data_IF_491991250743
#
_entry.id   IF_491991250743
#
_cell.length_a   1.000
_cell.length_b   1.000
_cell.length_c   1.000
_cell.angle_alpha   90.00
_cell.angle_beta   90.00
_cell.angle_gamma   90.00
#
_symmetry.space_group_name_H-M   'P 1'
#
loop_
_entity.id
_entity.type
_entity.pdbx_description
1 polymer ?
#
# COMPACT_ATOMS: atom_id res chain seq x y z
N UNK A 1 -18.41 -14.20 -22.55
CA UNK A 1 -18.28 -13.87 -24.45
C UNK A 1 -16.57 -13.86 -23.71
N UNK A 2 -15.97 -14.32 -24.67
CA UNK A 2 -14.65 -14.38 -24.71
C UNK A 2 -14.14 -13.59 -26.07
N UNK A 3 -13.50 -12.28 -25.78
CA UNK A 3 -12.77 -11.94 -26.75
C UNK A 3 -11.56 -12.24 -27.31
N UNK A 4 -11.05 -12.68 -28.76
CA UNK A 4 -10.18 -13.74 -29.00
C UNK A 4 -9.57 -12.98 -29.90
N UNK A 5 -8.21 -12.89 -30.00
CA UNK A 5 -7.09 -12.40 -31.40
C UNK A 5 -6.61 -13.37 -31.53
N UNK A 6 -6.07 -14.43 -33.06
CA UNK A 6 -5.00 -15.05 -33.49
C UNK A 6 -4.17 -14.62 -34.32
N UNK A 7 -2.78 -15.19 -34.04
CA UNK A 7 -1.55 -14.83 -35.26
C UNK A 7 -0.83 -15.76 -35.07
N UNK A 8 -0.21 -15.86 -36.16
CA UNK A 8 0.21 -17.52 -36.60
C UNK A 8 1.60 -16.70 -37.31
N UNK A 9 3.05 -17.12 -37.34
CA UNK A 9 3.88 -16.72 -37.48
C UNK A 9 5.10 -17.81 -37.54
N UNK A 10 6.16 -17.11 -38.07
CA UNK A 10 7.13 -18.18 -38.10
C UNK A 10 8.30 -18.16 -37.37
N UNK A 11 8.85 -18.85 -36.42
CA UNK A 11 10.04 -18.64 -35.18
C UNK A 11 11.36 -18.00 -36.58
N UNK A 12 12.01 -17.28 -36.03
CA UNK A 12 13.54 -16.55 -36.66
C UNK A 12 14.46 -17.98 -36.44
N UNK A 13 15.38 -17.53 -36.95
CA UNK A 13 16.80 -18.62 -37.14
C UNK A 13 17.61 -19.13 -35.69
N UNK A 14 16.81 -18.34 -34.80
CA UNK A 14 17.14 -18.91 -33.29
C UNK A 14 15.99 -19.46 -32.49
N UNK A 15 14.89 -19.70 -33.14
CA UNK A 15 13.83 -20.45 -32.67
C UNK A 15 12.94 -19.68 -32.00
N UNK A 16 13.13 -18.33 -32.26
CA UNK A 16 12.42 -17.36 -31.29
C UNK A 16 11.15 -16.14 -32.11
N UNK A 17 10.36 -16.06 -31.30
CA UNK A 17 9.39 -14.93 -31.64
C UNK A 17 9.02 -14.04 -31.13
N UNK A 18 8.91 -12.56 -31.64
CA UNK A 18 8.35 -11.59 -30.48
C UNK A 18 7.42 -10.49 -31.33
N UNK A 19 6.11 -10.91 -31.20
CA UNK A 19 4.78 -9.89 -31.59
C UNK A 19 4.10 -8.94 -30.44
N UNK A 20 3.96 -7.80 -30.67
CA UNK A 20 3.20 -6.75 -29.83
C UNK A 20 1.69 -7.01 -29.82
N UNK A 21 1.12 -7.03 -29.63
CA UNK A 21 -0.49 -7.43 -29.21
C UNK A 21 -1.05 -6.02 -28.63
N UNK A 22 -1.77 -5.65 -30.04
CA UNK A 22 -2.97 -4.21 -29.49
C UNK A 22 -3.53 -4.60 -28.50
N UNK A 23 -3.83 -3.98 -27.17
CA UNK A 23 -4.48 -4.58 -26.45
C UNK A 23 -6.13 -3.42 -26.21
N UNK A 24 -6.14 -2.65 -27.08
CA UNK A 24 -7.03 -1.45 -26.99
C UNK A 24 -8.38 -2.64 -28.17
N UNK A 25 -8.20 -3.55 -28.89
CA UNK A 25 -9.25 -4.11 -29.13
C UNK A 25 -10.30 -5.04 -28.38
N UNK A 26 -9.32 -5.17 -27.47
CA UNK A 26 -10.70 -5.73 -26.42
C UNK A 26 -11.33 -5.20 -25.26
N UNK A 27 -11.42 -3.57 -25.67
CA UNK A 27 -12.09 -3.14 -25.17
C UNK A 27 -12.19 -2.63 -23.89
N UNK A 28 -11.01 -2.99 -22.93
CA UNK A 28 -10.75 -3.09 -21.44
C UNK A 28 -11.01 -1.50 -21.34
N UNK A 29 -11.65 -1.23 -20.36
CA UNK A 29 -11.99 -2.31 -19.19
C UNK A 29 -13.46 -2.27 -18.93
N UNK A 30 -14.00 -3.67 -19.05
CA UNK A 30 -15.49 -3.87 -19.19
C UNK A 30 -15.86 -4.91 -17.92
N UNK A 31 -16.84 -4.50 -17.48
CA UNK A 31 -17.30 -5.78 -16.29
C UNK A 31 -17.36 -6.96 -16.46
N UNK A 32 -17.17 -7.96 -16.17
CA UNK A 32 -17.20 -9.52 -16.43
C UNK A 32 -16.39 -10.26 -17.60
N UNK A 33 -15.06 -9.10 -17.55
CA UNK A 33 -13.96 -9.74 -17.95
C UNK A 33 -13.07 -9.94 -16.62
N UNK A 34 -12.16 -11.16 -17.26
CA UNK A 34 -11.75 -12.27 -16.36
C UNK A 34 -9.98 -10.89 -16.19
N UNK A 35 -9.55 -10.54 -14.85
CA UNK A 35 -8.52 -9.82 -14.68
C UNK A 35 -7.00 -10.00 -15.42
N UNK A 36 -7.27 -11.02 -16.17
CA UNK A 36 -5.95 -11.78 -16.84
C UNK A 36 -6.06 -11.65 -18.51
N UNK A 37 -5.23 -11.80 -19.20
CA UNK A 37 -5.00 -12.19 -20.36
C UNK A 37 -4.27 -13.47 -20.57
N UNK A 38 -5.20 -14.48 -20.70
CA UNK A 38 -4.27 -15.75 -21.52
C UNK A 38 -3.80 -15.30 -22.90
N UNK A 39 -2.91 -16.27 -22.94
CA UNK A 39 -2.46 -16.78 -24.47
C UNK A 39 -2.50 -18.44 -24.71
N UNK A 40 -2.84 -18.85 -25.87
CA UNK A 40 -2.56 -20.28 -25.85
C UNK A 40 -1.54 -19.77 -27.42
N UNK A 41 -0.53 -20.85 -26.66
CA UNK A 41 0.42 -21.30 -28.53
C UNK A 41 0.70 -22.30 -28.58
N UNK A 42 0.36 -22.39 -30.09
CA UNK A 42 0.61 -23.86 -30.35
C UNK A 42 1.54 -23.82 -31.87
N UNK A 43 3.08 -24.32 -31.14
CA UNK A 43 4.19 -24.72 -32.17
C UNK A 43 3.79 -25.91 -32.68
N UNK A 44 4.47 -26.09 -34.27
CA UNK A 44 4.42 -27.21 -34.91
C UNK A 44 5.76 -27.42 -35.69
N UNK A 45 6.57 -28.18 -35.41
CA UNK A 45 8.05 -28.73 -35.70
C UNK A 45 7.88 -29.05 -37.33
N UNK A 46 8.99 -28.27 -37.77
CA UNK A 46 9.07 -28.41 -39.43
C UNK A 46 9.45 -29.82 -39.99
N UNK A 47 9.02 -30.68 -40.57
CA UNK A 47 9.99 -31.81 -40.74
C UNK A 47 8.78 -32.71 -40.20
N UNK A 48 8.59 -32.90 -39.00
CA UNK A 48 7.60 -34.14 -37.85
C UNK A 48 6.43 -33.53 -38.25
N UNK A 49 6.30 -32.69 -38.17
CA UNK A 49 4.65 -31.79 -37.94
C UNK A 49 3.87 -32.07 -36.41
N UNK A 50 5.00 -32.40 -35.76
CA UNK A 50 4.45 -32.38 -34.10
C UNK A 50 4.06 -31.04 -33.83
N UNK A 51 3.21 -31.09 -32.84
CA UNK A 51 2.16 -29.68 -32.41
C UNK A 51 2.36 -30.00 -30.73
N UNK A 52 3.24 -28.82 -30.20
CA UNK A 52 3.88 -28.41 -28.97
C UNK A 52 3.04 -27.23 -28.39
N UNK A 53 1.73 -27.76 -27.68
CA UNK A 53 0.93 -26.45 -26.86
C UNK A 53 2.04 -26.21 -25.93
N UNK A 54 1.36 -25.13 -25.43
CA UNK A 54 1.67 -24.02 -24.30
C UNK A 54 0.90 -22.96 -24.10
N UNK A 55 0.86 -22.61 -22.28
CA UNK A 55 -0.28 -21.35 -22.22
C UNK A 55 0.68 -20.39 -21.75
N UNK A 56 -0.03 -19.14 -21.44
CA UNK A 56 0.60 -18.11 -20.39
C UNK A 56 -0.36 -17.15 -19.89
N UNK A 57 -0.18 -16.67 -19.04
CA UNK A 57 -0.93 -15.23 -18.39
C UNK A 57 -0.23 -14.06 -18.10
N UNK A 58 -0.93 -12.95 -18.74
CA UNK A 58 -0.69 -11.76 -17.96
C UNK A 58 -1.88 -11.22 -17.29
N UNK A 59 -1.36 -10.48 -15.85
CA UNK A 59 -2.29 -9.99 -14.85
C UNK A 59 -2.68 -8.80 -15.98
N UNK A 60 -3.99 -8.15 -15.51
CA UNK A 60 -4.88 -6.65 -15.95
C UNK A 60 -4.66 -6.51 -14.27
N UNK A 61 -4.57 -4.96 -14.33
CA UNK A 61 -4.64 -4.16 -12.34
C UNK A 61 -5.39 -2.89 -12.90
N UNK A 62 -6.22 -2.24 -12.24
CA UNK A 62 -6.54 -0.92 -11.99
C UNK A 62 -6.05 -0.25 -10.78
N UNK A 63 -4.89 -0.82 -10.38
CA UNK A 63 -3.99 -0.33 -9.43
C UNK A 63 -2.70 -0.09 -10.21
N UNK A 64 -2.82 1.27 -10.76
CA UNK A 64 -1.56 2.11 -11.25
C UNK A 64 -0.56 2.42 -9.94
N UNK A 65 -0.95 2.30 -8.50
CA UNK A 65 0.26 2.37 -7.35
C UNK A 65 0.02 2.22 -6.38
N UNK A 66 0.46 1.25 -5.22
CA UNK A 66 0.66 0.73 -4.29
C UNK A 66 1.13 1.41 -3.14
N UNK A 67 -0.05 1.96 -2.26
CA UNK A 67 0.30 2.48 -1.18
C UNK A 67 0.40 1.52 -0.09
N UNK A 68 1.23 1.93 1.04
CA UNK A 68 1.24 0.72 2.09
C UNK A 68 1.99 1.38 3.27
N UNK A 69 1.21 1.07 4.94
CA UNK A 69 1.58 1.63 5.89
C UNK A 69 2.52 0.92 6.24
N UNK A 70 3.60 2.01 7.22
CA UNK A 70 4.62 1.37 7.80
C UNK A 70 3.57 0.92 8.98
N UNK A 71 3.21 -0.30 9.30
CA UNK A 71 3.28 -0.98 10.57
C UNK A 71 3.63 -0.70 12.00
N UNK A 72 5.00 -1.20 11.34
CA UNK A 72 6.44 -1.09 12.43
C UNK A 72 6.45 -0.01 13.03
N UNK A 73 6.29 1.07 12.15
CA UNK A 73 7.16 2.31 12.83
C UNK A 73 5.58 3.38 13.28
N UNK A 74 4.41 2.77 12.73
CA UNK A 74 2.95 3.17 13.23
C UNK A 74 2.64 2.18 14.55
N UNK A 75 3.00 1.33 14.86
CA UNK A 75 2.91 0.66 15.86
C UNK A 75 1.14 0.38 16.00
N UNK A 76 0.58 0.06 17.30
CA UNK A 76 -0.55 -0.38 17.30
C UNK A 76 -1.41 0.45 18.33
N UNK A 77 -0.59 1.30 18.97
CA UNK A 77 -1.47 2.29 20.16
C UNK A 77 -1.08 4.19 19.64
N UNK A 78 -2.22 4.70 19.58
CA UNK A 78 -1.74 5.60 20.07
C UNK A 78 -1.94 6.24 21.27
N UNK A 79 -1.31 7.65 21.43
CA UNK A 79 -1.40 8.63 22.67
C UNK A 79 -2.00 9.73 22.87
N UNK A 80 -2.42 10.63 23.50
CA UNK A 80 -2.89 11.99 23.16
C UNK A 80 -2.16 13.21 23.08
N UNK A 81 -1.05 12.52 22.42
CA UNK A 81 -0.39 13.85 21.91
C UNK A 81 -0.07 13.42 20.31
N UNK A 82 1.53 12.58 20.35
CA UNK A 82 1.91 12.05 18.76
C UNK A 82 1.62 10.78 18.49
N UNK A 83 1.44 10.84 17.33
CA UNK A 83 1.21 9.70 16.66
C UNK A 83 2.40 9.85 15.72
N UNK A 84 3.20 8.59 15.26
CA UNK A 84 4.22 8.70 14.22
C UNK A 84 3.30 8.39 13.09
N UNK A 85 3.12 9.05 11.92
CA UNK A 85 3.37 8.45 10.93
C UNK A 85 3.62 8.21 9.94
N UNK A 86 4.05 7.10 8.92
CA UNK A 86 4.88 6.59 7.87
C UNK A 86 4.08 5.99 6.82
N UNK A 87 4.07 6.09 5.35
CA UNK A 87 4.00 5.42 4.30
C UNK A 87 4.86 5.38 3.22
N UNK A 88 4.12 4.24 2.32
CA UNK A 88 5.38 4.25 1.11
C UNK A 88 4.57 4.19 0.14
N UNK A 89 4.29 4.79 -1.27
CA UNK A 89 4.11 5.13 -2.65
C UNK A 89 5.03 4.74 -3.76
N UNK A 90 4.83 2.99 -4.43
CA UNK A 90 5.46 2.74 -5.29
C UNK A 90 3.90 2.57 -6.36
N UNK A 91 4.99 2.38 -7.85
CA UNK A 91 3.97 2.19 -9.02
C UNK A 91 4.02 0.22 -8.66
N UNK A 92 3.16 -0.46 -9.78
CA UNK A 92 2.69 -1.37 -9.85
C UNK A 92 3.82 -2.85 -9.72
N UNK A 93 5.04 -1.88 -10.13
CA UNK A 93 6.17 -2.72 -9.89
C UNK A 93 7.38 -2.25 -9.17
N UNK A 94 6.62 -1.51 -8.26
CA UNK A 94 7.18 -1.35 -6.93
C UNK A 94 8.29 -0.34 -6.64
N UNK A 95 8.45 0.93 -8.27
CA UNK A 95 9.35 1.59 -8.28
C UNK A 95 8.69 2.96 -7.08
N UNK A 96 9.13 3.52 -6.52
CA UNK A 96 9.24 4.88 -5.99
C UNK A 96 8.50 6.05 -6.33
N UNK A 97 7.22 6.20 -5.93
CA UNK A 97 6.74 7.42 -6.74
C UNK A 97 7.27 8.81 -5.48
N UNK A 98 7.92 9.42 -6.29
CA UNK A 98 8.26 10.82 -5.70
C UNK A 98 7.31 11.94 -5.94
N UNK A 99 7.38 13.32 -4.94
CA UNK A 99 6.66 14.28 -5.45
C UNK A 99 4.91 14.55 -5.32
N UNK A 100 4.53 13.02 -5.29
CA UNK A 100 3.09 12.68 -4.93
C UNK A 100 2.58 12.76 -3.82
N UNK A 101 1.31 13.31 -3.91
CA UNK A 101 0.51 13.92 -2.76
C UNK A 101 -0.50 13.28 -1.92
N UNK A 102 -0.47 12.93 -0.68
CA UNK A 102 -0.97 11.89 -0.17
C UNK A 102 -1.81 12.57 1.51
N UNK A 103 -3.12 11.88 1.31
CA UNK A 103 -3.99 12.29 2.35
C UNK A 103 -3.86 11.27 3.52
N UNK A 104 -3.29 11.98 4.21
CA UNK A 104 -3.98 11.20 5.97
C UNK A 104 -5.28 11.11 6.50
N UNK A 105 -5.87 10.27 7.23
CA UNK A 105 -7.38 10.63 7.87
C UNK A 105 -6.96 9.82 8.70
N UNK A 106 -7.83 10.32 9.37
CA UNK A 106 -8.62 10.05 11.04
C UNK A 106 -10.05 9.08 10.95
N UNK A 107 -10.33 8.40 11.28
CA UNK A 107 -11.86 7.90 10.96
C UNK A 107 -12.59 8.51 9.67
N UNK A 108 -11.81 8.49 9.03
CA UNK A 108 -12.30 8.77 7.32
C UNK A 108 -12.12 10.21 6.97
N UNK A 109 -11.84 11.46 8.34
CA UNK A 109 -11.85 12.83 8.53
C UNK A 109 -10.36 13.08 8.02
N UNK A 110 -9.98 14.15 6.95
CA UNK A 110 -8.89 14.53 6.31
C UNK A 110 -7.89 15.16 7.51
N UNK A 111 -7.24 14.68 7.82
CA UNK A 111 -5.97 15.82 9.13
C UNK A 111 -4.80 15.92 8.79
N UNK A 112 -4.17 15.69 7.59
CA UNK A 112 -3.11 16.05 7.13
C UNK A 112 -2.76 15.67 5.79
N UNK A 113 -2.13 16.68 5.18
CA UNK A 113 -1.62 16.69 3.35
C UNK A 113 -0.33 16.71 3.38
N UNK A 114 0.18 14.99 2.93
CA UNK A 114 1.52 15.23 2.50
C UNK A 114 2.36 15.06 1.34
N UNK A 115 3.72 15.34 0.58
CA UNK A 115 4.35 14.83 -0.02
C UNK A 115 5.49 13.88 0.25
N UNK A 116 5.41 13.00 -0.99
CA UNK A 116 6.54 11.65 -0.83
C UNK A 116 7.59 12.51 -1.49
N UNK A 117 9.27 12.17 -0.96
CA UNK A 117 10.22 12.08 -0.94
C UNK A 117 10.65 11.30 -2.47
N UNK A 118 12.00 11.65 -2.36
CA UNK A 118 13.00 10.96 -3.57
C UNK A 118 12.45 9.23 -3.51
N UNK A 119 12.37 9.17 -2.14
CA UNK A 119 12.01 7.06 -2.45
C UNK A 119 10.57 7.31 -1.88
N UNK A 120 9.66 7.88 -2.24
CA UNK A 120 8.33 7.57 -2.39
C UNK A 120 7.61 7.39 -0.66
N UNK A 121 8.66 7.67 0.06
CA UNK A 121 8.06 7.75 1.39
C UNK A 121 7.45 9.28 2.16
N UNK A 122 6.73 9.09 2.63
CA UNK A 122 5.90 10.12 3.43
C UNK A 122 6.17 9.33 4.38
N UNK A 123 6.82 10.90 5.72
CA UNK A 123 6.30 10.74 7.30
C UNK A 123 6.05 11.96 7.70
N UNK A 124 5.14 11.83 8.87
CA UNK A 124 5.24 13.00 9.95
C UNK A 124 4.94 12.71 11.57
N UNK A 125 4.35 13.42 11.78
CA UNK A 125 3.74 12.92 13.24
C UNK A 125 2.79 13.97 13.18
N UNK A 126 1.66 13.28 13.74
CA UNK A 126 -0.16 13.76 13.67
C UNK A 126 -0.22 14.38 15.30
N UNK A 127 -0.60 15.29 15.54
CA UNK A 127 -1.10 15.38 16.82
C UNK A 127 -2.17 14.82 17.11
N UNK A 128 -2.79 14.24 18.00
CA UNK A 128 -3.65 13.31 18.30
C UNK A 128 -4.05 13.95 19.60
N UNK A 129 -4.06 15.16 20.14
CA UNK A 129 -4.24 15.67 21.37
C UNK A 129 -6.32 15.85 21.82
N UNK A 130 -6.46 16.07 20.32
CA UNK A 130 -8.29 16.03 20.16
C UNK A 130 -8.71 15.04 20.40
N UNK A 131 -8.20 13.71 20.53
CA UNK A 131 -8.79 12.55 20.29
C UNK A 131 -9.28 11.87 21.14
N UNK A 132 -10.63 11.28 21.75
CA UNK A 132 -10.47 10.51 22.38
C UNK A 132 -11.18 9.43 22.80
N UNK A 133 -11.30 8.81 21.22
CA UNK A 133 -12.02 7.12 21.38
C UNK A 133 -11.08 6.13 22.09
N UNK A 134 -11.40 4.91 22.27
CA UNK A 134 -10.80 3.97 22.48
C UNK A 134 -9.95 3.37 21.91
N UNK A 135 -10.45 3.35 20.04
CA UNK A 135 -10.03 3.02 18.89
C UNK A 135 -9.83 3.77 18.03
N UNK A 136 -8.85 4.34 17.12
CA UNK A 136 -9.29 5.40 16.17
C UNK A 136 -8.59 4.54 14.49
N UNK A 137 -8.91 4.54 12.78
CA UNK A 137 -8.50 3.82 12.10
C UNK A 137 -7.83 5.08 11.54
N UNK A 138 -6.68 4.99 11.29
CA UNK A 138 -5.50 5.74 10.83
C UNK A 138 -5.58 5.18 8.91
N UNK A 139 -5.66 6.06 8.47
CA UNK A 139 -5.40 5.55 6.93
C UNK A 139 -4.47 6.68 6.10
N UNK A 140 -4.17 6.04 4.80
CA UNK A 140 -3.82 7.08 3.63
C UNK A 140 -4.04 6.57 2.81
N UNK A 141 -4.63 8.12 1.45
CA UNK A 141 -5.21 7.97 0.52
C UNK A 141 -4.14 8.58 -0.19
N UNK A 142 -4.05 7.55 -1.74
CA UNK A 142 -3.26 8.58 -2.68
C UNK A 142 -3.83 9.04 -4.03
N UNK A 143 -4.12 10.22 -4.57
CA UNK A 143 -5.22 10.39 -5.78
C UNK A 143 -6.40 10.28 -5.39
N UNK A 144 -7.14 10.54 -4.16
CA UNK A 144 -8.37 10.65 -3.94
C UNK A 144 -8.70 11.75 -4.32
N UNK A 145 -9.67 11.96 -5.70
CA UNK A 145 -10.19 12.82 -6.31
C UNK A 145 -11.90 12.60 -5.81
N UNK A 146 -12.37 12.95 -4.53
CA UNK A 146 -13.76 13.26 -4.42
C UNK A 146 -14.05 13.76 -6.13
N UNK A 147 -15.24 13.38 -6.50
CA UNK A 147 -15.99 13.46 -7.85
C UNK A 147 -15.84 12.24 -9.05
N UNK A 148 -16.53 11.75 -9.66
CA UNK A 148 -17.85 11.58 -9.76
C UNK A 148 -18.70 10.29 -10.05
N UNK A 149 -18.91 9.29 -9.14
CA UNK A 149 -20.00 8.22 -9.32
C UNK A 149 -20.94 9.13 -9.72
N UNK A 150 -21.84 9.21 -11.12
CA UNK A 150 -22.74 9.46 -11.44
C UNK A 150 -23.31 8.05 -11.26
N UNK A 151 -24.56 8.32 -10.12
CA UNK A 151 -25.44 7.18 -9.95
C UNK A 151 -26.69 7.74 -11.01
N UNK A 152 -26.33 6.62 -11.80
CA UNK A 152 -26.83 6.59 -12.95
C UNK A 152 -27.33 5.09 -12.65
N UNK A 153 -28.59 4.86 -12.95
CA UNK A 153 -29.95 4.17 -12.11
C UNK A 153 -29.43 2.59 -13.04
N UNK A 154 -28.24 2.87 -14.00
CA UNK A 154 -27.76 1.70 -14.57
C UNK A 154 -26.24 1.05 -14.36
N UNK A 155 -25.22 1.66 -13.25
CA UNK A 155 -24.04 1.62 -12.70
C UNK A 155 -23.59 0.32 -12.59
N UNK A 156 -24.37 -0.53 -12.33
CA UNK A 156 -24.33 -2.01 -11.57
C UNK A 156 -23.07 -2.53 -12.49
N UNK A 157 -22.81 -2.47 -14.02
CA UNK A 157 -22.37 -2.68 -14.79
C UNK A 157 -20.63 -2.33 -15.30
N UNK A 158 -20.42 -1.31 -14.54
CA UNK A 158 -18.53 -1.07 -14.74
C UNK A 158 -18.09 -0.84 -14.00
N UNK A 159 -17.39 -1.89 -13.07
CA UNK A 159 -16.37 -1.90 -12.21
C UNK A 159 -15.17 -2.07 -11.77
N UNK A 160 -14.64 -2.24 -13.00
CA UNK A 160 -13.15 -2.92 -13.47
C UNK A 160 -12.66 -1.37 -13.80
N UNK A 161 -13.44 -0.53 -14.16
CA UNK A 161 -12.43 0.84 -14.89
C UNK A 161 -12.24 1.76 -13.77
N UNK A 162 -12.57 2.09 -12.83
CA UNK A 162 -12.23 3.07 -12.00
C UNK A 162 -11.17 2.73 -11.13
N UNK A 163 -10.14 3.40 -11.23
CA UNK A 163 -8.88 3.79 -10.79
C UNK A 163 -9.32 3.40 -9.52
N UNK A 164 -8.23 1.78 -8.80
CA UNK A 164 -8.65 1.96 -7.71
C UNK A 164 -7.60 2.96 -7.08
N UNK A 165 -8.04 3.58 -6.24
CA UNK A 165 -7.30 4.46 -5.41
C UNK A 165 -6.70 3.85 -4.75
N UNK A 166 -4.95 3.93 -4.18
CA UNK A 166 -4.49 3.26 -3.69
C UNK A 166 -4.53 3.65 -2.36
N UNK A 167 -4.81 2.56 -1.35
CA UNK A 167 -5.48 2.93 -0.06
C UNK A 167 -5.14 1.98 1.23
N UNK A 168 -4.89 2.28 2.23
CA UNK A 168 -3.89 1.28 3.29
C UNK A 168 -4.59 2.26 4.56
N UNK A 169 -4.79 1.34 5.40
CA UNK A 169 -5.68 1.63 6.97
C UNK A 169 -5.20 0.61 8.21
N UNK A 170 -4.96 1.55 9.02
CA UNK A 170 -4.65 0.71 10.29
C UNK A 170 -5.24 1.46 11.63
N UNK A 171 -6.01 -0.20 11.99
CA UNK A 171 -6.86 0.25 13.58
C UNK A 171 -5.46 0.65 14.83
N UNK A 172 -5.90 1.71 15.64
CA UNK A 172 -4.81 2.01 16.54
C UNK A 172 -5.91 1.85 18.05
N UNK A 173 -5.31 1.55 18.97
CA UNK A 173 -5.52 1.26 20.21
C UNK A 173 -5.22 2.88 21.18
N UNK A 174 -6.36 3.26 22.00
CA UNK A 174 -5.91 4.54 22.59
C UNK A 174 -4.94 3.88 23.82
N UNK A 175 -3.73 4.27 24.26
CA UNK A 175 -2.50 4.08 25.40
C UNK A 175 -3.05 4.39 26.57
N UNK A 176 -3.92 4.08 27.71
CA UNK A 176 -3.72 4.61 28.95
C UNK A 176 -2.39 4.97 29.34
N UNK A 177 -2.75 6.32 29.80
CA UNK A 177 -1.97 6.70 31.05
C UNK A 177 -2.61 7.64 32.19
N UNK A 178 -2.22 7.44 33.27
CA UNK A 178 -2.78 8.81 34.33
C UNK A 178 -2.05 9.81 34.36
N UNK A 179 -0.51 9.77 33.74
CA UNK A 179 -0.14 11.12 34.05
C UNK A 179 0.39 11.82 32.91
N UNK A 180 -0.61 11.09 31.58
CA UNK A 180 -0.01 11.47 30.48
C UNK A 180 1.46 11.42 30.15
N UNK A 181 2.25 10.86 30.85
CA UNK A 181 3.34 10.31 30.26
C UNK A 181 3.54 8.78 29.01
N UNK A 182 4.16 8.70 28.27
CA UNK A 182 4.05 7.25 27.44
C UNK A 182 5.71 7.08 27.03
N UNK A 183 5.53 5.80 27.08
CA UNK A 183 6.68 5.44 26.43
C UNK A 183 6.40 4.24 25.08
N UNK A 184 7.22 4.26 24.27
CA UNK A 184 6.76 3.76 23.11
C UNK A 184 8.26 3.27 22.83
N UNK A 185 7.99 1.44 22.57
CA UNK A 185 9.55 1.17 21.55
C UNK A 185 9.05 1.06 20.48
N UNK A 186 10.18 1.38 19.83
CA UNK A 186 10.34 1.17 18.07
C UNK A 186 10.77 -0.39 18.01
N UNK A 187 9.69 -0.99 17.14
CA UNK A 187 10.08 -2.94 17.05
C UNK A 187 11.65 -2.73 16.06
N UNK A 188 12.22 -3.37 16.22
CA UNK A 188 13.57 -3.93 14.68
C UNK A 188 12.45 -4.42 13.91
N UNK A 189 12.93 -4.13 12.85
CA UNK A 189 12.27 -4.36 11.43
C UNK A 189 12.98 -5.81 10.84
N UNK A 190 14.03 -6.15 11.13
CA UNK A 190 14.66 -7.09 10.78
C UNK A 190 14.19 -8.59 11.22
N UNK A 191 14.77 -9.38 10.97
CA UNK A 191 14.70 -10.99 11.62
C UNK A 191 15.84 -10.63 12.69
N UNK A 192 15.59 -11.40 13.63
CA UNK A 192 16.76 -11.39 14.82
C UNK A 192 17.53 -12.91 14.61
N UNK A 193 18.90 -12.62 14.54
CA UNK A 193 19.57 -13.78 15.06
C UNK A 193 20.05 -14.33 16.02
N UNK A 194 19.96 -15.45 16.30
CA UNK A 194 20.70 -16.01 18.03
C UNK A 194 22.13 -15.30 17.87
N UNK A 195 21.92 -15.70 19.36
CA UNK A 195 23.67 -15.11 20.34
C UNK A 195 24.09 -13.44 19.84
N UNK A 196 22.77 -13.16 18.96
CA UNK A 196 23.27 -11.56 18.84
C UNK A 196 22.77 -10.40 20.15
N UNK A 197 23.11 -9.55 20.32
CA UNK A 197 22.76 -8.28 20.87
C UNK A 197 22.67 -7.52 19.94
N UNK A 198 20.87 -6.75 20.15
CA UNK A 198 20.23 -5.57 20.03
C UNK A 198 19.88 -4.18 20.16
N UNK A 199 20.25 -3.25 19.53
CA UNK A 199 19.82 -2.05 20.26
C UNK A 199 18.15 -1.53 19.75
N UNK A 200 17.49 -1.31 20.53
CA UNK A 200 16.11 -0.58 20.45
C UNK A 200 15.89 0.49 20.64
N UNK A 201 15.46 1.05 19.58
CA UNK A 201 15.02 3.06 20.03
C UNK A 201 13.91 3.19 20.87
N UNK A 202 13.91 3.67 22.04
CA UNK A 202 12.66 3.69 22.96
C UNK A 202 12.58 5.69 22.79
N UNK A 203 11.00 5.97 22.30
CA UNK A 203 10.78 6.91 22.76
C UNK A 203 9.69 7.04 23.56
N UNK A 204 10.36 8.52 23.99
CA UNK A 204 9.38 8.97 25.58
C UNK A 204 9.13 10.11 25.46
N UNK A 205 7.63 10.13 26.30
CA UNK A 205 7.05 11.68 26.76
C UNK A 205 7.33 11.66 28.20
N UNK A 206 7.83 12.61 28.84
CA UNK A 206 7.38 12.84 30.62
C UNK A 206 6.48 13.72 30.76
N UNK A 207 5.53 13.72 31.35
CA UNK A 207 4.82 14.85 32.25
C UNK A 207 5.16 14.96 33.50
N UNK A 208 4.73 16.62 33.70
CA UNK A 208 5.11 16.37 35.57
C UNK A 208 4.27 15.78 36.56
N UNK A 209 2.89 15.31 35.76
CA UNK A 209 2.09 14.25 36.41
C UNK A 209 2.42 13.27 36.63
N UNK A 210 3.92 12.98 35.80
CA UNK A 210 4.56 11.14 35.82
C UNK A 210 5.88 11.38 36.36
N UNK A 211 6.61 12.43 36.19
CA UNK A 211 7.93 12.26 36.53
C UNK A 211 7.93 13.56 38.20
N UNK A 212 6.90 14.25 38.41
CA UNK A 212 7.09 14.86 39.53
C UNK A 212 7.03 16.39 38.94
N UNK A 213 6.73 17.46 39.30
CA UNK A 213 6.85 18.88 39.28
C UNK A 213 8.52 18.84 39.45
N UNK A 214 9.02 19.76 38.56
CA UNK A 214 10.63 20.31 38.85
C UNK A 214 11.60 19.41 38.57
N UNK A 215 11.04 17.77 38.21
CA UNK A 215 11.87 17.08 38.03
C UNK A 215 13.08 16.74 36.55
N UNK A 216 14.45 16.79 37.55
CA UNK A 216 15.59 16.84 36.20
C UNK A 216 16.03 15.67 35.85
N UNK A 217 16.02 14.48 36.39
CA UNK A 217 16.63 13.20 36.32
C UNK A 217 15.18 11.85 36.26
N UNK A 218 15.05 11.24 35.52
CA UNK A 218 14.08 9.99 35.35
C UNK A 218 14.96 8.86 35.00
N UNK A 219 14.68 7.44 35.84
CA UNK A 219 14.81 6.68 35.35
C UNK A 219 13.95 5.14 35.08
N UNK A 220 14.06 5.17 33.51
CA UNK A 220 12.90 3.68 33.00
C UNK A 220 13.78 2.63 33.57
N UNK A 221 12.59 1.70 34.64
CA UNK A 221 12.48 0.46 35.03
C UNK A 221 12.08 -0.62 33.44
N UNK A 222 12.38 -1.10 32.82
CA UNK A 222 11.83 -2.46 32.82
C UNK A 222 11.95 -3.55 33.34
N UNK A 223 10.38 -4.22 34.19
CA UNK A 223 10.77 -5.40 34.87
C UNK A 223 9.69 -6.47 34.43
#
# INVERSE_FOLDING_TARGET
MTLTSTLSLQLDENGTFSESLDLDQFKLPFSGLSNYVMCDITMKENGTGVLVPSSCYMSITNRLAILQLDHARIGSYYNKVHLPFSATLTDEKGKPLASRAIKVRIDGADVKCLTTDANGRAETVIDTSSYYKANITLSAVYEDNDLCYGRDEYSSYYINSARSYPYDEITLYRSFSKSQSHIRIRPLQDLLSCDKRYSMQVDYLFTEGGVGKGATTTSIKYI
#
